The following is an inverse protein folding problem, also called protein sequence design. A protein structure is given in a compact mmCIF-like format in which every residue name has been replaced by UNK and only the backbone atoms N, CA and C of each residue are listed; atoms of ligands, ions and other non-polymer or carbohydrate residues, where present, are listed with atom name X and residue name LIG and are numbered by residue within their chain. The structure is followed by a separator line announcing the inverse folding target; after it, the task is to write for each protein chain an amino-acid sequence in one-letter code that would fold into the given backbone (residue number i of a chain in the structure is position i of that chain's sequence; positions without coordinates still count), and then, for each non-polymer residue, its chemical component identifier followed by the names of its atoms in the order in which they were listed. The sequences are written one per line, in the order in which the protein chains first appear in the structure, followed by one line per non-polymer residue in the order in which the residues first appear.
data_IF_468839175160
#
_entry.id   IF_468839175160
#
_cell.length_a   1.000
_cell.length_b   1.000
_cell.length_c   1.000
_cell.angle_alpha   90.00
_cell.angle_beta   90.00
_cell.angle_gamma   90.00
#
_symmetry.space_group_name_H-M   'P 1'
#
loop_
_entity.id
_entity.type
_entity.pdbx_description
1 polymer ?
#
# COMPACT_ATOMS: atom_id res chain seq x y z
N UNK A 1 14.77 -0.06 7.03
CA UNK A 1 13.91 1.33 6.31
C UNK A 1 12.34 0.31 6.77
N UNK A 2 11.42 0.05 7.68
CA UNK A 2 10.45 -0.92 8.48
C UNK A 2 9.56 -1.18 6.79
N UNK A 3 9.26 -0.12 6.37
CA UNK A 3 8.76 -0.42 4.95
C UNK A 3 8.87 -1.11 3.71
N UNK A 4 10.42 -1.71 3.58
CA UNK A 4 10.76 -2.26 2.92
C UNK A 4 11.04 -3.38 3.30
N UNK A 5 11.14 -3.91 4.92
CA UNK A 5 11.29 -5.06 5.20
C UNK A 5 10.16 -6.12 4.86
N UNK A 6 11.18 -7.39 4.94
CA UNK A 6 10.33 -8.15 4.33
C UNK A 6 9.19 -9.02 4.64
N UNK A 7 9.22 -8.68 5.97
CA UNK A 7 8.19 -8.93 6.82
C UNK A 7 6.90 -8.35 6.89
N UNK A 8 6.71 -7.31 6.58
CA UNK A 8 5.69 -5.91 6.20
C UNK A 8 5.62 -6.03 4.93
N UNK A 9 6.55 -5.85 4.03
CA UNK A 9 6.85 -5.89 2.20
C UNK A 9 5.84 -4.67 1.55
N UNK A 10 5.60 -3.64 2.57
CA UNK A 10 3.97 -2.56 1.87
C UNK A 10 4.61 -2.20 0.32
N UNK A 11 6.01 -2.12 0.29
CA UNK A 11 6.55 -2.01 -1.26
C UNK A 11 5.98 -3.49 -1.98
N UNK A 12 5.55 -4.37 -2.12
CA UNK A 12 4.99 -5.24 -2.62
C UNK A 12 3.36 -5.21 -3.63
N UNK A 13 2.56 -4.02 -2.67
CA UNK A 13 1.34 -3.64 -3.32
C UNK A 13 1.35 -2.43 -3.22
N UNK A 14 1.84 -1.32 -2.52
CA UNK A 14 2.38 0.06 -2.75
C UNK A 14 3.31 0.77 -3.41
N UNK A 15 3.07 0.18 -4.65
CA UNK A 15 4.30 0.43 -5.58
C UNK A 15 4.13 1.84 -6.52
N UNK A 16 5.23 2.75 -6.40
CA UNK A 16 4.42 3.79 -7.25
C UNK A 16 4.85 3.56 -9.23
N UNK A 17 3.48 4.55 -9.23
CA UNK A 17 3.80 4.30 -10.89
C UNK A 17 3.03 3.04 -11.31
N UNK A 18 2.52 2.07 -11.05
CA UNK A 18 2.29 0.59 -11.14
C UNK A 18 0.71 0.97 -12.13
N UNK A 19 0.60 0.56 -13.02
CA UNK A 19 -0.57 0.59 -13.98
C UNK A 19 -1.74 -0.71 -13.34
N UNK A 20 -1.97 -1.15 -12.39
CA UNK A 20 -2.54 -1.51 -11.62
C UNK A 20 -2.10 -2.18 -10.22
N UNK A 21 -1.73 -1.52 -9.59
CA UNK A 21 -1.32 -1.74 -8.57
C UNK A 21 -2.47 -2.38 -7.22
N UNK A 22 -2.01 -3.23 -6.50
CA UNK A 22 -2.85 -3.93 -5.22
C UNK A 22 -3.04 -3.12 -4.27
N UNK A 23 -2.42 -1.92 -3.70
CA UNK A 23 -2.55 -1.01 -3.24
C UNK A 23 -2.65 0.47 -3.71
N UNK A 24 -3.00 1.27 -2.95
CA UNK A 24 -3.04 2.89 -3.50
C UNK A 24 -1.16 2.97 -4.14
N UNK A 25 -1.20 4.16 -4.48
CA UNK A 25 0.31 4.66 -4.34
C UNK A 25 0.31 5.29 -3.21
N UNK A 26 1.13 5.28 -2.01
CA UNK A 26 1.27 6.07 -1.17
C UNK A 26 1.30 7.38 -1.20
N UNK A 27 2.12 7.67 -2.19
CA UNK A 27 2.92 9.57 -2.51
C UNK A 27 1.90 9.72 -3.52
N UNK A 28 0.56 9.29 -3.88
CA UNK A 28 -0.47 9.87 -4.53
C UNK A 28 -1.47 9.97 -4.40
N UNK A 29 -1.57 9.44 -2.45
CA UNK A 29 -2.95 10.10 -1.99
C UNK A 29 -3.56 11.68 -1.41
N UNK A 30 -4.51 11.12 -1.68
CA UNK A 30 -5.58 12.73 -1.95
C UNK A 30 -4.91 13.54 -0.79
N UNK A 31 -5.13 14.52 -0.88
CA UNK A 31 -5.05 15.94 0.39
C UNK A 31 -5.82 15.60 1.33
N UNK A 32 -7.09 15.21 1.14
CA UNK A 32 -7.91 14.73 2.28
C UNK A 32 -7.94 13.49 2.84
N UNK A 33 -6.38 12.77 2.96
CA UNK A 33 -5.82 11.66 3.65
C UNK A 33 -5.71 12.28 4.70
N UNK A 34 -6.38 11.47 5.74
CA UNK A 34 -5.81 12.13 7.66
C UNK A 34 -4.92 10.59 8.12
N UNK A 35 -4.36 12.11 8.58
CA UNK A 35 -3.58 10.76 9.82
C UNK A 35 -3.61 9.45 10.18
N UNK A 36 -5.20 10.04 10.72
CA UNK A 36 -6.29 8.67 11.65
C UNK A 36 -6.66 7.49 10.17
N UNK A 37 -6.30 8.13 9.12
CA UNK A 37 -7.19 6.90 8.38
C UNK A 37 -5.93 6.10 7.71
N UNK A 38 -4.27 6.87 7.96
CA UNK A 38 -3.46 6.10 7.69
C UNK A 38 -3.16 5.28 8.96
N UNK A 39 -3.14 5.28 9.82
CA UNK A 39 -3.23 4.65 10.87
C UNK A 39 -4.55 3.79 11.16
N UNK A 40 -5.95 4.16 10.92
CA UNK A 40 -6.42 2.52 10.83
C UNK A 40 -6.33 1.85 9.75
N UNK A 41 -5.97 2.54 8.39
CA UNK A 41 -6.00 1.83 7.17
C UNK A 41 -5.04 0.37 7.69
N UNK A 42 -3.75 0.95 8.32
CA UNK A 42 -2.45 0.20 9.02
C UNK A 42 -3.25 -1.11 9.76
N UNK A 43 -3.63 -0.39 11.08
CA UNK A 43 -3.84 -1.63 12.13
C UNK A 43 -5.40 -2.42 11.91
N UNK A 44 -6.13 -1.76 10.92
CA UNK A 44 -7.96 -2.12 10.74
C UNK A 44 -8.02 -2.16 9.20
N UNK A 45 -7.46 -3.01 8.54
CA UNK A 45 -7.15 -2.59 6.48
C UNK A 45 -8.32 -2.90 6.44
N UNK A 46 -9.56 -3.49 6.73
CA UNK A 46 -10.90 -3.63 6.31
C UNK A 46 -11.91 -3.33 6.76
N UNK A 47 -12.02 -2.34 8.19
CA UNK A 47 -12.42 -1.38 8.06
C UNK A 47 -13.16 -0.13 7.52
N UNK A 48 -11.81 0.11 6.55
CA UNK A 48 -12.61 1.67 5.33
C UNK A 48 -11.38 0.71 4.19
N UNK A 49 -12.22 0.80 3.17
CA UNK A 49 -11.05 0.11 1.67
C UNK A 49 -11.24 1.02 0.91
N UNK A 50 -10.13 1.67 0.60
CA UNK A 50 -10.55 2.72 -0.75
C UNK A 50 -11.01 3.01 -2.16
N UNK A 51 -11.96 3.17 -2.36
CA UNK A 51 -12.55 3.25 -3.77
C UNK A 51 -11.72 3.24 -4.70
N UNK A 52 -12.05 2.14 -5.30
CA UNK A 52 -11.06 1.73 -6.68
C UNK A 52 -10.49 0.19 -6.17
N UNK A 53 -10.06 0.08 -4.92
CA UNK A 53 -9.14 -0.93 -4.49
C UNK A 53 -10.08 -1.99 -3.81
N UNK A 54 -11.55 -2.39 -3.79
CA UNK A 54 -12.47 -2.95 -3.40
C UNK A 54 -12.38 -4.17 -4.17
N UNK A 55 -12.29 -5.04 -3.44
CA UNK A 55 -12.34 -6.89 -4.01
C UNK A 55 -13.51 -7.18 -3.84
N UNK A 56 -13.75 -8.34 -4.97
CA UNK A 56 -15.19 -9.15 -5.11
C UNK A 56 -14.50 -10.88 -5.08
N UNK A 57 -15.71 -11.01 -4.50
CA UNK A 57 -15.80 -12.88 -4.89
C UNK A 57 -16.56 -13.30 -5.62
N UNK A 58 -16.17 -13.49 -6.58
CA UNK A 58 -16.67 -14.32 -7.83
C UNK A 58 -16.78 -15.73 -7.57
N UNK A 59 -18.35 -16.63 -7.72
CA UNK A 59 -18.34 -17.78 -6.99
C UNK A 59 -18.70 -18.11 -8.83
N UNK A 60 -18.07 -19.38 -9.24
CA UNK A 60 -18.11 -19.88 -10.85
C UNK A 60 -19.66 -21.10 -10.58
N UNK A 61 -19.77 -21.33 -11.42
CA UNK A 61 -20.39 -22.50 -11.69
C UNK A 61 -20.16 -23.60 -11.50
N UNK A 62 -19.08 -23.53 -11.59
CA UNK A 62 -18.17 -25.19 -11.05
C UNK A 62 -18.08 -25.34 -9.52
N UNK A 63 -18.67 -24.17 -8.73
CA UNK A 63 -18.60 -24.31 -7.40
C UNK A 63 -17.16 -23.24 -6.66
N UNK A 64 -16.17 -23.18 -7.81
CA UNK A 64 -15.26 -22.32 -7.40
C UNK A 64 -15.16 -20.96 -6.57
N UNK A 65 -14.93 -20.81 -6.01
CA UNK A 65 -14.49 -19.42 -5.65
C UNK A 65 -13.19 -18.24 -6.06
N UNK A 66 -13.68 -17.36 -6.36
CA UNK A 66 -11.94 -16.49 -6.73
C UNK A 66 -12.44 -15.07 -6.50
N UNK A 67 -11.16 -14.64 -5.55
CA UNK A 67 -11.83 -12.91 -4.69
C UNK A 67 -9.75 -12.05 -5.71
N UNK A 68 -10.63 -10.95 -6.19
CA UNK A 68 -9.85 -10.62 -6.53
C UNK A 68 -10.40 -9.14 -7.05
N UNK A 69 -9.77 -8.06 -7.42
CA UNK A 69 -9.92 -6.61 -7.65
C UNK A 69 -10.49 -6.46 -8.78
N UNK A 70 -11.67 -5.72 -9.32
CA UNK A 70 -12.33 -6.17 -10.46
C UNK A 70 -11.48 -5.22 -11.06
N UNK A 71 -10.57 -5.59 -12.96
CA UNK A 71 -10.19 -4.85 -13.28
C UNK A 71 -10.68 -4.48 -15.08
N UNK A 72 -11.45 -5.53 -15.28
CA UNK A 72 -12.53 -5.08 -16.54
C UNK A 72 -13.84 -5.92 -16.07
N UNK A 73 -14.90 -5.20 -16.41
CA UNK A 73 -16.43 -5.74 -16.39
C UNK A 73 -17.16 -5.33 -17.78
N UNK A 74 -17.07 -6.67 -18.68
CA UNK A 74 -17.48 -6.66 -19.40
C UNK A 74 -18.73 -7.37 -19.95
N UNK A 75 -19.25 -7.15 -20.69
CA UNK A 75 -20.59 -8.24 -21.01
C UNK A 75 -20.38 -9.89 -21.48
N UNK A 76 -19.11 -10.12 -22.20
CA UNK A 76 -18.70 -11.47 -21.97
C UNK A 76 -17.78 -12.28 -21.36
N UNK A 77 -17.07 -11.31 -20.09
CA UNK A 77 -16.25 -11.49 -19.63
C UNK A 77 -15.91 -10.62 -18.34
N UNK A 78 -15.43 -10.86 -17.25
CA UNK A 78 -14.54 -10.06 -16.45
C UNK A 78 -13.01 -10.52 -16.11
N UNK A 79 -12.63 -9.71 -15.74
CA UNK A 79 -11.17 -10.10 -15.64
C UNK A 79 -10.67 -9.43 -13.50
N UNK A 80 -9.90 -10.24 -13.25
CA UNK A 80 -10.11 -9.92 -11.74
C UNK A 80 -8.53 -10.21 -11.66
N UNK A 81 -8.09 -8.91 -10.85
CA UNK A 81 -6.81 -8.78 -10.82
C UNK A 81 -6.62 -9.82 -8.82
N UNK A 82 -5.92 -10.76 -8.97
CA UNK A 82 -5.95 -11.48 -7.58
C UNK A 82 -4.39 -11.28 -7.19
N UNK A 83 -4.58 -11.24 -6.08
CA UNK A 83 -3.51 -11.19 -5.23
C UNK A 83 -3.12 -12.01 -4.17
N UNK A 84 -2.75 -13.56 -4.03
CA UNK A 84 -2.42 -14.89 -3.64
C UNK A 84 -1.40 -15.31 -4.12
N UNK A 85 -0.23 -14.33 -3.15
CA UNK A 85 1.40 -14.78 -3.46
C UNK A 85 1.86 -14.46 -4.13
N UNK A 86 1.31 -14.24 -5.28
CA UNK A 86 1.54 -13.04 -6.98
C UNK A 86 0.52 -12.43 -7.32
N UNK A 87 0.75 -11.24 -8.12
CA UNK A 87 -0.35 -10.93 -8.96
C UNK A 87 -0.49 -11.68 -9.85
N UNK A 88 -1.68 -11.73 -10.38
CA UNK A 88 -2.48 -12.39 -11.28
C UNK A 88 -3.57 -11.92 -11.75
N UNK A 89 -3.67 -12.16 -13.62
CA UNK A 89 -4.85 -12.23 -13.95
C UNK A 89 -5.77 -13.03 -13.89
N UNK A 90 -7.48 -13.15 -13.70
CA UNK A 90 -8.09 -14.10 -14.02
C UNK A 90 -9.14 -14.00 -14.85
N UNK A 91 -9.37 -13.95 -15.87
CA UNK A 91 -10.51 -13.99 -16.80
C UNK A 91 -11.53 -14.67 -16.88
N UNK A 92 -12.77 -14.63 -16.17
CA UNK A 92 -13.96 -15.60 -15.99
C UNK A 92 -14.62 -15.15 -17.34
N UNK A 93 -15.20 -16.09 -18.07
CA UNK A 93 -17.01 -15.76 -18.74
C UNK A 93 -17.55 -15.21 -18.26
N UNK A 94 -18.33 -14.95 -18.96
CA UNK A 94 -19.73 -14.19 -17.65
C UNK A 94 -20.45 -15.54 -18.04
N UNK A 95 -20.94 -16.75 -18.90
CA UNK A 95 -21.23 -17.61 -18.58
C UNK A 95 -20.72 -18.59 -17.83
N UNK A 96 -19.70 -18.37 -16.99
CA UNK A 96 -19.53 -19.54 -15.82
C UNK A 96 -19.47 -18.97 -14.65
N UNK A 97 -19.95 -18.10 -14.48
CA UNK A 97 -20.24 -16.60 -13.16
C UNK A 97 -21.73 -17.61 -12.48
N UNK A 98 -22.15 -17.69 -11.51
CA UNK A 98 -22.95 -17.64 -10.51
C UNK A 98 -23.49 -16.80 -9.89
N UNK A 99 -22.03 -16.04 -8.82
CA UNK A 99 -22.64 -15.20 -8.04
C UNK A 99 -21.55 -14.29 -8.28
N UNK A 100 -21.60 -12.76 -8.01
CA UNK A 100 -20.56 -11.89 -7.65
C UNK A 100 -20.52 -11.38 -6.29
N UNK A 101 -20.15 -11.26 -5.36
CA UNK A 101 -20.32 -10.90 -4.32
C UNK A 101 -19.12 -9.41 -3.72
N UNK A 102 -19.44 -8.18 -3.42
CA UNK A 102 -18.20 -7.56 -2.60
C UNK A 102 -17.83 -8.17 -1.70
N UNK A 103 -16.56 -8.08 -1.33
CA UNK A 103 -15.31 -8.24 -0.44
C UNK A 103 -15.56 -7.20 0.55
N UNK A 104 -15.75 -7.68 2.10
CA UNK A 104 -15.08 -6.81 3.39
C UNK A 104 -13.88 -6.83 3.59
N UNK A 105 -13.43 -7.87 2.65
CA UNK A 105 -12.18 -8.01 3.29
C UNK A 105 -10.95 -7.33 2.46
N UNK A 106 -9.99 -6.66 2.99
CA UNK A 106 -9.31 -5.97 1.82
C UNK A 106 -8.35 -7.02 1.81
N UNK A 107 -7.58 -6.37 0.41
CA UNK A 107 -6.05 -6.88 -0.05
C UNK A 107 -4.63 -6.74 0.11
N UNK A 108 -5.02 -5.92 1.60
CA UNK A 108 -4.30 -5.55 2.62
C UNK A 108 -3.84 -6.44 3.54
N UNK A 109 -3.31 -7.31 3.97
CA UNK A 109 -2.90 -8.35 4.93
C UNK A 109 -3.74 -7.99 6.43
N UNK A 110 -4.35 -8.58 7.29
CA UNK A 110 -4.82 -8.18 8.59
C UNK A 110 -3.69 -8.91 9.77
N UNK A 111 -3.20 -7.73 10.64
CA UNK A 111 -2.66 -8.45 11.80
C UNK A 111 -1.09 -7.71 11.29
N UNK A 112 -0.87 -7.33 9.99
CA UNK A 112 0.80 -6.52 9.64
C UNK A 112 1.58 -5.81 10.60
N UNK A 113 0.89 -5.70 11.89
CA UNK A 113 1.60 -4.65 12.36
C UNK A 113 2.14 -5.82 13.56
N UNK A 114 1.51 -6.69 14.01
CA UNK A 114 2.12 -7.76 15.14
C UNK A 114 3.23 -8.12 14.63
N UNK A 115 3.62 -8.45 13.41
CA UNK A 115 5.01 -8.90 13.03
C UNK A 115 6.10 -7.54 13.51
N UNK A 116 5.82 -6.30 13.80
CA UNK A 116 6.64 -5.37 15.04
C UNK A 116 7.32 -6.10 16.19
N UNK A 117 8.57 -5.70 15.94
CA UNK A 117 9.34 -6.19 17.66
C UNK A 117 8.37 -5.44 18.51
N UNK A 118 7.75 -4.25 18.60
CA UNK A 118 6.90 -3.67 19.74
C UNK A 118 6.71 -2.05 18.89
N UNK A 119 6.29 -1.34 20.21
CA UNK A 119 5.27 -0.35 19.79
C UNK A 119 6.50 0.80 18.99
N UNK A 120 7.60 0.85 19.07
CA UNK A 120 8.67 1.72 19.02
C UNK A 120 8.64 1.62 17.14
N UNK A 121 9.03 0.58 16.67
CA UNK A 121 8.43 0.49 15.75
C UNK A 121 7.26 0.78 15.05
N UNK A 122 6.19 0.98 14.77
CA UNK A 122 5.05 1.33 14.56
C UNK A 122 5.33 2.87 14.92
N UNK A 123 5.93 3.26 16.19
CA UNK A 123 6.30 4.54 16.10
C UNK A 123 7.09 5.52 14.81
N UNK A 124 8.33 4.55 14.57
CA UNK A 124 9.26 4.80 13.31
C UNK A 124 8.25 4.75 12.05
N UNK A 125 7.44 3.24 11.72
CA UNK A 125 6.70 3.20 10.10
C UNK A 125 5.76 4.57 10.13
N UNK A 126 4.81 4.86 10.78
CA UNK A 126 3.67 5.82 10.26
C UNK A 126 4.31 6.80 10.38
N UNK A 127 5.03 7.36 10.73
CA UNK A 127 5.70 8.76 10.59
C UNK A 127 6.08 9.04 9.04
N UNK A 128 6.79 7.91 8.53
CA UNK A 128 7.43 7.71 7.18
C UNK A 128 5.99 7.56 6.50
N UNK A 129 5.06 7.06 6.22
CA UNK A 129 3.99 6.56 5.64
C UNK A 129 3.24 8.18 5.36
N UNK A 130 3.44 8.70 6.63
CA UNK A 130 2.64 10.47 6.42
C UNK A 130 3.82 10.81 5.69
N UNK A 131 4.47 10.88 5.59
CA UNK A 131 5.82 12.36 4.27
C UNK A 131 5.64 11.58 3.20
N UNK A 132 5.19 9.91 3.19
CA UNK A 132 5.06 9.75 1.40
C UNK A 132 3.73 10.17 1.21
N UNK A 133 2.87 10.07 2.25
CA UNK A 133 1.59 10.98 2.08
C UNK A 133 1.09 12.38 1.47
N UNK A 134 2.37 13.05 2.35
CA UNK A 134 2.63 14.39 2.30
C UNK A 134 3.33 14.80 0.80
N UNK A 135 4.25 14.17 0.22
CA UNK A 135 5.06 14.39 -0.42
C UNK A 135 4.17 15.08 -1.68
N UNK A 136 3.07 15.02 -1.97
CA UNK A 136 2.59 15.95 -2.96
C UNK A 136 1.55 16.86 -2.49
N UNK A 137 1.35 17.12 -1.03
CA UNK A 137 1.54 18.33 -0.24
C UNK A 137 1.66 19.44 -0.30
N UNK A 138 2.99 19.50 -1.03
CA UNK A 138 4.62 20.35 -0.98
C UNK A 138 4.64 20.65 -2.11
N UNK A 139 4.59 22.04 -2.26
CA UNK A 139 5.27 22.88 -3.61
C UNK A 139 6.84 22.95 -3.33
N UNK A 140 7.79 21.98 -4.28
CA UNK A 140 9.23 21.59 -3.94
C UNK A 140 9.73 22.28 -2.76
N UNK A 141 10.39 22.44 -1.62
CA UNK A 141 11.42 22.37 -0.95
C UNK A 141 11.95 22.17 0.00
N UNK A 142 12.59 21.81 0.52
CA UNK A 142 13.77 20.95 0.86
C UNK A 142 13.67 19.32 0.98
N UNK A 143 14.80 19.24 -0.06
CA UNK A 143 15.60 18.17 0.51
C UNK A 143 16.63 18.35 1.40
N UNK A 144 16.74 17.80 2.62
CA UNK A 144 18.09 16.95 2.94
C UNK A 144 17.56 16.12 3.84
N UNK A 145 18.30 14.62 3.48
CA UNK A 145 19.28 14.16 4.70
C UNK A 145 19.81 12.76 4.08
N UNK A 146 21.08 12.22 4.00
CA UNK A 146 21.67 12.49 5.44
C UNK A 146 23.30 12.07 5.52
N UNK A 147 23.75 12.51 6.68
CA UNK A 147 24.86 12.47 7.39
C UNK A 147 26.32 11.87 6.72
N UNK A 148 27.17 12.89 7.88
CA UNK A 148 28.46 12.44 7.82
C UNK A 148 29.51 13.31 8.88
N UNK A 149 29.85 12.63 10.10
CA UNK A 149 30.26 12.94 11.52
C UNK A 149 31.58 12.90 10.44
N UNK A 150 32.70 13.91 10.59
CA UNK A 150 33.90 13.81 10.87
C UNK A 150 34.66 15.01 11.80
N UNK A 151 35.24 14.27 12.78
CA UNK A 151 36.02 15.05 13.82
C UNK A 151 37.63 15.15 13.10
N UNK A 152 37.85 16.64 13.40
CA UNK A 152 39.31 16.57 12.99
C UNK A 152 39.92 18.33 13.35
N UNK A 153 40.54 18.19 14.37
CA UNK A 153 41.69 19.12 14.26
C UNK A 153 42.08 20.79 14.03
N UNK A 154 42.27 21.26 15.34
CA UNK A 154 42.50 22.95 15.17
C UNK A 154 43.66 22.94 14.10
N UNK A 155 43.97 24.26 14.00
CA UNK A 155 45.03 24.94 14.13
C UNK A 155 44.96 26.85 13.79
N UNK A 156 45.46 27.33 14.79
CA UNK A 156 45.46 29.00 14.82
C UNK A 156 46.18 29.69 13.86
N UNK A 157 46.03 30.75 13.22
CA UNK A 157 46.64 31.77 13.21
C UNK A 157 46.47 32.87 12.19
N UNK A 158 46.45 34.30 12.49
CA UNK A 158 47.23 35.66 11.36
C UNK A 158 46.11 36.12 10.43
N UNK A 159 45.56 37.21 11.12
CA UNK A 159 45.51 38.55 10.10
C UNK A 159 45.84 38.35 8.51
N UNK A 160 44.72 39.17 8.01
CA UNK A 160 45.43 40.55 6.99
C UNK A 160 44.07 41.75 7.38
#
# INVERSE_FOLDING_TARGET
MLFTQQNLNCTRCHTAGAVRPVGPDLAQLSSDVTDTYLVEALLLPSKAIRKGFESVSVVTTAGKAVTGRMIEDGPERIVLQVSSGKLERVTLPRSDIEQIVPSKLSAMPDNLVDQLAGREQFLDLVPYMMELAAADKTPAAHGHLPGGKTSARNFRASSC
#
